data_IF_982865642249
#
_entry.id   IF_982865642249
#
_cell.length_a   1.000
_cell.length_b   1.000
_cell.length_c   1.000
_cell.angle_alpha   90.00
_cell.angle_beta   90.00
_cell.angle_gamma   90.00
#
_symmetry.space_group_name_H-M   'P 1'
#
loop_
_entity.id
_entity.type
_entity.pdbx_description
1 polymer ?
#
# COMPACT_ATOMS: atom_id res chain seq x y z
N UNK A 1 -31.55 118.37 -32.96
CA UNK A 1 -30.11 118.09 -33.07
C UNK A 1 -30.21 116.55 -32.59
N UNK A 2 -29.61 115.73 -33.56
CA UNK A 2 -29.41 114.06 -32.99
C UNK A 2 -30.23 113.51 -33.36
N UNK A 3 -30.01 112.88 -34.62
CA UNK A 3 -29.66 111.79 -35.76
C UNK A 3 -30.09 110.30 -34.98
N UNK A 4 -30.90 109.81 -35.56
CA UNK A 4 -30.80 108.80 -37.08
C UNK A 4 -29.22 107.88 -36.34
N UNK A 5 -29.58 106.63 -36.41
CA UNK A 5 -30.73 105.27 -37.04
C UNK A 5 -30.14 104.20 -36.86
N UNK A 6 -30.89 103.30 -37.05
CA UNK A 6 -30.43 101.52 -37.20
C UNK A 6 -29.36 100.81 -36.23
N UNK A 7 -30.29 100.24 -35.51
CA UNK A 7 -29.80 98.96 -34.86
C UNK A 7 -30.22 98.14 -36.09
N UNK A 8 -28.77 97.75 -37.22
CA UNK A 8 -29.14 96.40 -38.29
C UNK A 8 -27.85 96.15 -38.07
N UNK A 9 -27.78 94.45 -37.48
CA UNK A 9 -26.81 93.58 -37.81
C UNK A 9 -27.79 92.42 -37.76
N UNK A 10 -29.25 92.33 -38.26
CA UNK A 10 -30.08 90.90 -38.65
C UNK A 10 -29.11 90.12 -40.32
N UNK A 11 -27.61 89.71 -39.84
CA UNK A 11 -27.34 88.98 -40.87
C UNK A 11 -28.35 88.10 -41.68
N UNK A 12 -28.69 88.44 -42.98
CA UNK A 12 -29.83 87.52 -43.66
C UNK A 12 -29.52 86.05 -43.52
N UNK A 13 -30.54 85.10 -42.79
CA UNK A 13 -29.88 84.06 -42.38
C UNK A 13 -30.07 83.09 -43.50
N UNK A 14 -29.63 82.97 -45.08
CA UNK A 14 -29.26 82.52 -45.90
C UNK A 14 -27.80 82.50 -45.58
N UNK A 15 -27.04 83.78 -45.27
CA UNK A 15 -25.52 83.75 -45.14
C UNK A 15 -24.81 83.23 -43.81
N UNK A 16 -25.36 83.27 -42.98
CA UNK A 16 -25.55 82.19 -41.92
C UNK A 16 -25.05 80.97 -41.80
N UNK A 17 -26.14 80.12 -42.19
CA UNK A 17 -26.40 78.81 -43.07
C UNK A 17 -25.38 78.48 -43.82
N UNK A 18 -24.99 78.84 -44.90
CA UNK A 18 -24.11 78.50 -45.77
C UNK A 18 -22.76 78.70 -45.00
N UNK A 19 -22.46 79.61 -44.02
CA UNK A 19 -20.92 79.49 -43.27
C UNK A 19 -21.21 78.27 -42.43
N UNK A 20 -22.47 78.06 -41.70
CA UNK A 20 -22.46 76.78 -40.78
C UNK A 20 -22.17 76.06 -41.81
N UNK A 21 -22.82 75.27 -42.81
CA UNK A 21 -22.65 74.16 -43.87
C UNK A 21 -21.32 74.27 -44.00
N UNK A 22 -20.64 75.24 -44.70
CA UNK A 22 -19.10 75.70 -45.00
C UNK A 22 -17.89 74.85 -44.04
N UNK A 23 -18.67 75.27 -42.44
CA UNK A 23 -17.63 74.96 -41.69
C UNK A 23 -17.89 73.42 -41.00
N UNK A 24 -18.60 73.34 -41.51
CA UNK A 24 -19.38 71.42 -41.40
C UNK A 24 -18.41 70.81 -41.74
N UNK A 25 -18.85 70.70 -43.45
CA UNK A 25 -17.72 69.91 -44.56
C UNK A 25 -16.37 70.03 -44.19
N UNK A 26 -15.72 70.73 -43.46
CA UNK A 26 -14.45 71.37 -43.29
C UNK A 26 -14.50 70.02 -42.51
N UNK A 27 -15.23 70.39 -41.02
CA UNK A 27 -14.92 69.70 -40.07
C UNK A 27 -14.71 67.74 -40.18
N UNK A 28 -16.00 67.60 -41.11
CA UNK A 28 -16.43 66.50 -41.35
C UNK A 28 -15.02 66.35 -42.33
N UNK A 29 -14.29 66.59 -43.27
CA UNK A 29 -13.83 65.91 -44.34
C UNK A 29 -12.42 66.25 -43.80
N UNK A 30 -11.80 66.83 -42.75
CA UNK A 30 -10.91 66.58 -41.34
C UNK A 30 -10.71 65.14 -40.99
N UNK A 31 -12.08 65.16 -40.20
CA UNK A 31 -12.35 64.42 -39.52
C UNK A 31 -11.94 62.88 -40.16
N UNK A 32 -12.83 63.08 -41.53
CA UNK A 32 -12.83 61.48 -42.68
C UNK A 32 -11.47 60.91 -43.08
N UNK A 33 -10.67 62.00 -42.54
CA UNK A 33 -8.70 61.83 -43.28
C UNK A 33 -7.85 61.53 -42.36
N UNK A 34 -8.78 61.69 -41.30
CA UNK A 34 -7.96 61.36 -40.07
C UNK A 34 -8.39 60.06 -39.40
N UNK A 35 -9.42 59.63 -39.17
CA UNK A 35 -9.99 58.16 -39.18
C UNK A 35 -9.10 56.78 -39.62
N UNK A 36 -9.07 57.40 -40.44
CA UNK A 36 -8.44 55.49 -41.50
C UNK A 36 -6.60 55.81 -41.36
N UNK A 37 -6.22 57.15 -41.01
CA UNK A 37 -4.48 56.77 -40.79
C UNK A 37 -4.40 56.12 -39.24
N UNK A 38 -5.78 56.06 -38.33
CA UNK A 38 -5.93 55.74 -37.12
C UNK A 38 -5.80 54.10 -37.28
N UNK A 39 -7.01 54.05 -38.09
CA UNK A 39 -7.20 52.34 -38.62
C UNK A 39 -5.96 51.69 -39.16
N UNK A 40 -5.21 52.39 -40.42
CA UNK A 40 -4.10 51.89 -40.55
C UNK A 40 -3.36 51.41 -39.83
N UNK A 41 -2.70 52.30 -38.81
CA UNK A 41 -1.42 52.16 -37.67
C UNK A 41 -2.21 51.04 -36.89
N UNK A 42 -3.30 51.34 -36.56
CA UNK A 42 -4.20 49.74 -35.85
C UNK A 42 -3.66 48.25 -36.16
N UNK A 43 -4.27 48.32 -37.74
CA UNK A 43 -3.87 46.84 -38.45
C UNK A 43 -2.45 46.94 -38.25
N UNK A 44 -1.49 47.62 -38.64
CA UNK A 44 -0.15 47.41 -38.23
C UNK A 44 0.71 47.15 -37.10
N UNK A 45 -0.05 47.38 -36.27
CA UNK A 45 0.16 47.31 -34.87
C UNK A 45 -0.65 45.85 -34.09
N UNK A 46 -1.73 45.36 -34.85
CA UNK A 46 -2.51 44.19 -34.55
C UNK A 46 -1.40 42.90 -35.28
N UNK A 47 -1.31 42.16 -34.60
CA UNK A 47 -0.71 40.70 -35.42
C UNK A 47 -1.38 39.69 -35.65
N UNK A 48 -2.75 39.66 -34.39
CA UNK A 48 -3.20 38.61 -34.81
C UNK A 48 -5.43 39.71 -35.43
N UNK A 49 -5.24 40.06 -36.28
CA UNK A 49 -6.15 40.44 -37.20
C UNK A 49 -6.54 39.51 -38.06
N UNK A 50 -7.82 38.67 -37.91
CA UNK A 50 -7.96 37.65 -39.18
C UNK A 50 -8.65 38.24 -40.89
N UNK A 51 -9.09 39.27 -40.54
CA UNK A 51 -9.84 40.03 -41.30
C UNK A 51 -9.27 41.38 -42.09
N UNK A 52 -7.90 41.55 -42.23
CA UNK A 52 -7.35 42.70 -42.98
C UNK A 52 -7.98 43.97 -43.82
N UNK A 53 -8.47 42.87 -44.57
CA UNK A 53 -9.38 43.20 -46.31
C UNK A 53 -10.16 44.29 -45.52
N UNK A 54 -10.87 43.95 -44.36
CA UNK A 54 -12.33 44.74 -44.26
C UNK A 54 -12.32 45.80 -43.65
N UNK A 55 -11.08 45.65 -42.94
CA UNK A 55 -10.81 47.45 -42.36
C UNK A 55 -10.14 48.20 -43.55
N UNK A 56 -9.16 47.82 -44.14
CA UNK A 56 -9.33 48.36 -45.48
C UNK A 56 -10.12 49.21 -46.13
N UNK A 57 -11.23 47.79 -46.69
CA UNK A 57 -12.54 48.66 -47.42
C UNK A 57 -13.11 49.56 -46.61
N UNK A 58 -13.13 49.50 -45.01
CA UNK A 58 -13.93 50.67 -44.16
C UNK A 58 -13.01 51.74 -44.33
N UNK A 59 -11.75 51.80 -43.95
CA UNK A 59 -11.13 52.49 -44.48
C UNK A 59 -11.19 53.56 -45.94
N UNK A 60 -11.23 52.66 -47.08
CA UNK A 60 -11.59 52.88 -48.14
C UNK A 60 -12.79 54.06 -48.97
N UNK A 61 -13.89 53.01 -47.93
CA UNK A 61 -15.31 54.08 -47.53
C UNK A 61 -15.30 55.18 -46.92
N UNK A 62 -14.69 55.46 -45.48
CA UNK A 62 -14.45 56.75 -44.83
C UNK A 62 -13.73 57.62 -45.78
N UNK A 63 -12.54 57.11 -46.42
CA UNK A 63 -11.92 58.22 -47.47
C UNK A 63 -12.59 58.83 -48.20
N UNK A 64 -13.48 57.96 -49.35
CA UNK A 64 -14.54 58.19 -50.36
C UNK A 64 -15.73 59.08 -49.89
N UNK A 65 -16.33 58.57 -48.39
CA UNK A 65 -16.82 59.77 -47.95
C UNK A 65 -16.53 61.00 -47.56
N UNK A 66 -15.09 61.17 -47.20
CA UNK A 66 -14.54 62.79 -46.66
C UNK A 66 -14.07 63.09 -48.14
N UNK A 67 -14.13 62.84 -48.92
CA UNK A 67 -13.82 63.22 -50.48
C UNK A 67 -14.97 64.10 -51.02
N UNK A 68 -16.03 63.37 -50.19
CA UNK A 68 -17.14 64.15 -51.15
C UNK A 68 -17.48 65.15 -50.32
N UNK A 69 -17.57 65.75 -49.01
CA UNK A 69 -17.13 66.90 -48.50
C UNK A 69 -16.34 67.65 -48.50
N UNK A 70 -15.23 67.21 -48.48
CA UNK A 70 -14.01 68.31 -49.22
C UNK A 70 -14.42 68.57 -50.80
N UNK A 71 -14.88 68.40 -51.58
CA UNK A 71 -14.90 68.19 -52.92
C UNK A 71 -16.44 69.24 -53.02
N UNK A 72 -17.68 69.30 -52.07
CA UNK A 72 -18.94 70.10 -51.84
C UNK A 72 -18.17 71.38 -51.35
N UNK A 73 -16.71 71.51 -50.09
CA UNK A 73 -16.19 72.81 -50.34
C UNK A 73 -16.18 73.63 -51.56
N UNK A 74 -15.33 73.05 -52.20
CA UNK A 74 -15.14 73.75 -53.91
C UNK A 74 -16.20 73.84 -54.22
N UNK A 75 -17.61 73.37 -54.55
CA UNK A 75 -18.38 73.62 -54.41
C UNK A 75 -19.33 75.06 -54.69
N UNK A 76 -18.87 75.66 -53.19
CA UNK A 76 -19.28 76.61 -53.00
C UNK A 76 -18.51 77.85 -53.42
N UNK A 77 -17.32 78.10 -54.19
CA UNK A 77 -16.66 78.92 -54.71
C UNK A 77 -16.50 78.92 -56.01
N UNK A 78 -16.40 77.84 -56.63
CA UNK A 78 -16.36 77.39 -58.33
C UNK A 78 -17.40 76.80 -58.64
N UNK A 79 -18.20 77.03 -59.27
CA UNK A 79 -19.74 76.22 -59.97
C UNK A 79 -19.11 75.81 -61.09
N UNK A 80 -18.34 74.83 -61.24
CA UNK A 80 -17.85 74.47 -62.70
C UNK A 80 -18.65 72.90 -63.26
N UNK A 81 -18.31 73.08 -64.46
CA UNK A 81 -19.04 71.62 -64.29
C UNK A 81 -18.35 70.05 -64.19
N UNK A 82 -17.08 70.38 -64.54
CA UNK A 82 -16.10 69.35 -64.08
C UNK A 82 -15.88 69.54 -62.41
N UNK A 83 -16.29 70.05 -61.76
CA UNK A 83 -16.58 69.98 -60.31
C UNK A 83 -17.63 68.73 -60.06
N UNK A 84 -18.48 69.44 -60.57
CA UNK A 84 -20.18 68.44 -60.66
C UNK A 84 -20.02 67.02 -61.41
N UNK A 85 -19.13 66.62 -62.31
CA UNK A 85 -18.63 65.82 -62.83
C UNK A 85 -17.86 64.89 -61.56
N UNK A 86 -16.76 65.35 -60.80
CA UNK A 86 -15.72 64.72 -60.02
C UNK A 86 -16.86 64.39 -59.16
N UNK A 87 -17.84 64.93 -58.35
CA UNK A 87 -18.46 65.13 -57.18
C UNK A 87 -19.33 63.86 -57.89
N UNK A 88 -20.49 63.66 -58.75
CA UNK A 88 -20.78 62.66 -58.97
C UNK A 88 -19.98 61.18 -59.09
N UNK A 89 -19.09 61.13 -59.76
CA UNK A 89 -17.93 59.82 -59.68
C UNK A 89 -18.00 59.52 -58.27
N UNK A 90 -17.19 60.43 -57.54
CA UNK A 90 -17.21 59.93 -55.74
C UNK A 90 -17.74 59.43 -55.18
N UNK A 91 -19.45 60.38 -55.41
CA UNK A 91 -20.38 59.90 -54.52
C UNK A 91 -21.12 58.19 -55.53
N UNK A 92 -21.08 58.35 -56.50
CA UNK A 92 -20.88 56.64 -56.92
C UNK A 92 -19.60 55.67 -56.80
N UNK A 93 -18.83 56.17 -56.74
CA UNK A 93 -17.68 55.17 -56.16
C UNK A 93 -17.69 55.03 -54.39
N UNK A 94 -18.25 55.76 -54.01
CA UNK A 94 -18.36 55.57 -52.18
C UNK A 94 -19.97 54.58 -52.15
N UNK A 95 -20.93 55.06 -53.08
CA UNK A 95 -21.92 54.14 -52.95
C UNK A 95 -21.65 53.01 -53.22
N UNK A 96 -20.94 52.16 -54.31
CA UNK A 96 -20.29 50.86 -54.34
C UNK A 96 -19.34 50.24 -53.53
N UNK A 97 -18.46 51.26 -52.66
CA UNK A 97 -17.59 50.46 -51.81
C UNK A 97 -18.67 50.59 -50.68
N UNK A 98 -19.66 51.21 -49.88
CA UNK A 98 -20.88 51.17 -48.97
C UNK A 98 -21.15 50.04 -49.00
N UNK A 99 -21.72 49.75 -50.69
CA UNK A 99 -23.09 48.55 -50.64
C UNK A 99 -21.71 47.05 -50.09
N UNK A 100 -20.63 47.11 -51.22
CA UNK A 100 -19.89 45.90 -50.91
C UNK A 100 -19.15 45.72 -49.60
N UNK A 101 -18.97 46.97 -48.75
CA UNK A 101 -18.80 46.80 -46.81
C UNK A 101 -19.52 46.05 -46.31
N UNK A 102 -21.28 46.68 -47.05
CA UNK A 102 -22.73 45.93 -45.68
C UNK A 102 -22.28 44.47 -46.29
N UNK A 103 -22.26 43.97 -47.08
CA UNK A 103 -22.51 42.20 -47.59
C UNK A 103 -21.31 41.71 -46.82
N UNK A 104 -20.09 42.15 -47.34
CA UNK A 104 -18.86 41.29 -46.35
C UNK A 104 -19.26 41.67 -44.45
N UNK A 105 -19.84 42.42 -44.36
CA UNK A 105 -20.08 42.56 -42.48
C UNK A 105 -20.78 41.62 -42.09
N UNK A 106 -22.12 41.25 -43.21
CA UNK A 106 -23.00 40.52 -42.89
C UNK A 106 -22.64 38.69 -42.70
N UNK A 107 -21.44 38.54 -43.65
CA UNK A 107 -20.59 37.43 -43.41
C UNK A 107 -19.22 37.60 -42.57
N UNK A 108 -18.94 38.46 -41.87
CA UNK A 108 -17.62 38.19 -41.46
C UNK A 108 -18.63 38.32 -39.46
N UNK A 109 -19.33 39.16 -39.65
CA UNK A 109 -20.25 38.54 -37.50
C UNK A 109 -20.39 37.52 -37.41
N UNK A 110 -20.81 36.58 -37.76
CA UNK A 110 -21.24 35.59 -37.21
C UNK A 110 -19.92 34.38 -37.20
N UNK A 111 -18.54 34.04 -38.27
CA UNK A 111 -17.44 34.51 -38.27
C UNK A 111 -17.12 34.82 -36.54
N UNK A 112 -17.03 36.09 -36.45
CA UNK A 112 -16.15 36.69 -35.23
C UNK A 112 -17.02 36.49 -34.12
N UNK A 113 -17.95 35.94 -34.17
CA UNK A 113 -19.07 35.61 -32.86
C UNK A 113 -18.63 34.00 -32.61
N UNK A 114 -18.84 33.32 -33.43
CA UNK A 114 -18.14 32.03 -33.13
C UNK A 114 -16.75 31.71 -32.69
N UNK A 115 -15.66 32.27 -33.23
CA UNK A 115 -14.80 32.13 -32.52
C UNK A 115 -14.56 32.87 -30.55
N UNK A 116 -15.56 33.70 -30.35
CA UNK A 116 -15.98 33.89 -29.04
C UNK A 116 -16.17 32.28 -28.01
N UNK A 117 -17.75 32.27 -29.11
CA UNK A 117 -17.97 31.05 -28.38
C UNK A 117 -17.55 29.86 -28.19
N UNK A 118 -16.52 29.37 -29.39
CA UNK A 118 -15.63 28.33 -29.03
C UNK A 118 -14.46 28.58 -27.86
N UNK A 119 -13.87 29.83 -27.58
CA UNK A 119 -13.09 30.09 -26.42
C UNK A 119 -13.71 29.87 -25.16
N UNK A 120 -15.14 30.53 -24.90
CA UNK A 120 -15.97 29.83 -24.24
C UNK A 120 -16.21 28.35 -23.49
N UNK A 121 -16.17 27.40 -24.61
CA UNK A 121 -16.33 26.00 -24.54
C UNK A 121 -15.54 25.09 -24.46
N UNK A 122 -13.85 26.01 -24.83
CA UNK A 122 -12.71 25.52 -24.39
C UNK A 122 -12.63 25.94 -23.11
N UNK A 123 -12.73 26.59 -22.36
CA UNK A 123 -12.43 26.87 -21.29
C UNK A 123 -13.31 26.07 -20.15
N UNK A 124 -14.38 26.17 -20.21
CA UNK A 124 -15.35 25.47 -19.78
C UNK A 124 -14.73 24.04 -19.72
N UNK A 125 -14.57 23.25 -20.77
CA UNK A 125 -13.64 22.14 -21.26
C UNK A 125 -12.54 21.74 -20.21
N UNK A 126 -11.86 22.73 -20.37
CA UNK A 126 -10.35 22.78 -19.67
C UNK A 126 -10.88 22.81 -18.42
N UNK A 127 -11.71 23.44 -17.77
CA UNK A 127 -12.00 23.51 -16.09
C UNK A 127 -13.24 21.90 -16.21
N UNK A 128 -13.78 21.65 -16.58
CA UNK A 128 -14.31 20.25 -16.51
C UNK A 128 -13.01 19.28 -16.24
N UNK A 129 -12.41 19.11 -16.81
CA UNK A 129 -11.05 18.02 -17.63
C UNK A 129 -9.90 18.41 -16.26
N UNK A 130 -9.77 19.55 -15.66
CA UNK A 130 -8.72 20.29 -14.32
C UNK A 130 -9.71 19.34 -13.15
N UNK A 131 -11.13 19.61 -13.22
CA UNK A 131 -11.90 18.81 -12.16
C UNK A 131 -11.60 17.69 -11.34
N UNK A 132 -11.62 16.78 -12.96
CA UNK A 132 -11.65 15.38 -13.30
C UNK A 132 -10.20 14.76 -12.94
N UNK A 133 -9.34 15.72 -12.98
CA UNK A 133 -7.40 15.31 -13.10
C UNK A 133 -7.23 15.31 -11.62
N UNK A 134 -7.92 16.43 -11.11
CA UNK A 134 -7.65 16.44 -9.59
C UNK A 134 -8.42 15.76 -8.65
N UNK A 135 -9.42 14.66 -9.00
CA UNK A 135 -10.35 13.59 -8.50
C UNK A 135 -8.87 12.53 -9.07
N UNK A 136 -8.65 12.10 -10.07
CA UNK A 136 -7.68 10.61 -10.39
C UNK A 136 -6.13 11.26 -9.90
N UNK A 137 -6.33 12.53 -9.49
CA UNK A 137 -4.99 12.64 -8.67
C UNK A 137 -4.75 12.41 -7.41
N UNK A 138 -5.92 12.73 -6.51
CA UNK A 138 -6.14 12.03 -5.18
C UNK A 138 -6.36 10.64 -4.95
N UNK A 139 -7.07 10.13 -5.93
CA UNK A 139 -6.76 8.58 -6.31
C UNK A 139 -5.69 7.55 -6.08
N UNK A 140 -5.08 8.13 -6.97
CA UNK A 140 -3.92 7.78 -7.40
C UNK A 140 -3.01 8.02 -6.04
N UNK A 141 -2.81 9.21 -5.78
CA UNK A 141 -2.19 8.90 -4.48
C UNK A 141 -2.52 8.34 -2.69
N UNK A 142 -3.40 8.41 -3.28
CA UNK A 142 -4.09 7.10 -1.99
C UNK A 142 -4.13 6.02 -1.92
N UNK A 143 -4.14 5.48 -3.35
CA UNK A 143 -3.71 4.25 -3.99
C UNK A 143 -2.10 3.89 -3.92
N UNK A 144 -1.64 4.65 -3.66
CA UNK A 144 0.06 4.54 -3.36
C UNK A 144 0.59 4.78 -2.05
N UNK A 145 0.21 5.24 -1.12
CA UNK A 145 -0.41 5.25 0.17
C UNK A 145 0.14 3.83 0.44
N UNK A 146 -1.74 3.44 0.60
CA UNK A 146 -1.67 1.67 -0.02
C UNK A 146 -1.23 0.90 -0.25
N UNK A 147 -0.70 1.06 -0.94
CA UNK A 147 0.27 -0.04 -1.60
C UNK A 147 1.88 -0.09 -0.42
N UNK A 148 2.27 1.23 -0.40
CA UNK A 148 3.34 0.99 0.68
C UNK A 148 3.10 0.77 1.91
N UNK A 149 1.79 1.12 2.37
CA UNK A 149 1.53 0.49 3.81
C UNK A 149 1.01 -1.24 3.46
N UNK A 150 0.90 -1.67 2.68
CA UNK A 150 0.60 -3.31 1.81
C UNK A 150 2.02 -3.51 2.27
N UNK A 151 3.51 -3.24 2.08
CA UNK A 151 4.65 -3.51 1.89
C UNK A 151 5.19 -3.18 3.23
N UNK A 152 4.76 -2.44 4.40
CA UNK A 152 5.47 -2.35 5.75
C UNK A 152 4.69 -3.09 6.60
N UNK A 153 3.25 -3.30 6.07
CA UNK A 153 2.56 -4.34 6.90
C UNK A 153 3.31 -5.57 6.75
N UNK A 154 3.70 -6.12 5.73
CA UNK A 154 4.27 -7.43 5.30
C UNK A 154 5.55 -7.73 5.55
N UNK A 155 6.32 -6.41 5.87
CA UNK A 155 7.70 -6.69 6.33
C UNK A 155 8.36 -6.53 8.06
N UNK A 156 6.47 -6.42 9.01
CA UNK A 156 6.66 -6.61 9.82
C UNK A 156 6.40 -7.91 10.51
N UNK A 157 6.98 -8.44 11.94
CA UNK A 157 6.57 -9.81 12.26
C UNK A 157 5.48 -10.06 13.45
N UNK A 158 5.55 -9.24 13.78
CA UNK A 158 4.78 -8.86 15.35
C UNK A 158 3.64 -8.13 15.45
N UNK A 159 2.44 -9.15 15.72
CA UNK A 159 0.71 -9.71 15.43
C UNK A 159 0.79 -7.88 15.69
N UNK A 160 1.11 -7.47 17.10
CA UNK A 160 0.82 -6.27 17.87
C UNK A 160 0.72 -4.72 16.77
N UNK A 161 1.92 -4.81 16.34
CA UNK A 161 2.23 -3.93 15.56
C UNK A 161 1.71 -3.74 14.27
N UNK A 162 1.69 -4.96 13.62
CA UNK A 162 1.17 -5.05 12.20
C UNK A 162 -0.91 -4.44 12.86
N UNK A 163 -1.27 -4.69 13.53
CA UNK A 163 -2.49 -4.07 13.68
C UNK A 163 -2.70 -2.80 13.94
N UNK A 164 -2.04 -2.06 15.22
CA UNK A 164 -1.73 -0.95 15.02
C UNK A 164 -1.66 -0.44 14.03
N UNK A 165 -0.12 -0.43 13.40
CA UNK A 165 0.02 0.44 11.90
C UNK A 165 -0.74 0.32 11.20
N UNK A 166 -1.59 -0.49 10.77
CA UNK A 166 -2.90 -0.82 9.69
C UNK A 166 -3.91 0.05 9.84
N UNK A 167 -4.30 0.35 11.58
CA UNK A 167 -5.39 1.20 12.05
C UNK A 167 -4.81 2.31 11.42
N UNK A 168 -3.74 2.77 12.16
CA UNK A 168 -3.08 4.33 12.42
C UNK A 168 -3.41 5.03 10.83
N UNK A 169 -2.35 3.91 9.71
CA UNK A 169 -2.09 4.52 8.66
C UNK A 169 -3.55 4.44 7.68
N UNK A 170 -4.29 3.25 7.79
CA UNK A 170 -5.66 3.53 6.85
C UNK A 170 -6.32 4.49 7.56
N UNK A 171 -6.18 5.03 8.77
CA UNK A 171 -7.27 5.85 9.16
C UNK A 171 -6.57 7.24 8.69
N UNK A 172 -5.01 7.62 8.60
CA UNK A 172 -4.62 8.76 8.25
C UNK A 172 -5.01 8.91 6.55
N UNK A 173 -5.29 7.40 5.85
CA UNK A 173 -4.74 7.59 4.64
C UNK A 173 -6.20 7.71 3.74
N UNK A 174 -7.27 7.46 4.39
CA UNK A 174 -8.95 7.41 3.96
C UNK A 174 -9.47 8.52 4.99
N UNK A 175 -8.74 9.34 5.93
CA UNK A 175 -9.20 10.26 7.09
C UNK A 175 -10.90 9.69 7.59
N UNK A 176 -10.54 8.46 8.15
CA UNK A 176 -11.73 7.90 9.69
C UNK A 176 -11.70 8.82 10.33
N UNK A 177 -12.83 8.42 11.22
CA UNK A 177 -13.15 9.08 12.22
C UNK A 177 -12.79 7.62 13.22
N UNK A 178 -13.47 6.54 13.08
CA UNK A 178 -12.76 5.35 13.95
C UNK A 178 -12.63 4.37 13.15
N UNK A 179 -11.73 3.49 13.28
CA UNK A 179 -11.09 2.07 12.42
C UNK A 179 -10.99 1.15 14.09
N UNK A 180 -12.16 0.28 14.11
CA UNK A 180 -11.80 -1.28 15.32
C UNK A 180 -11.87 -2.48 14.37
N UNK A 181 -10.82 -2.85 14.62
CA UNK A 181 -11.02 -4.71 14.57
C UNK A 181 -11.47 -5.67 15.53
N UNK A 182 -12.11 -6.40 15.17
CA UNK A 182 -13.17 -7.36 15.77
C UNK A 182 -12.76 -8.50 15.79
N UNK A 183 -11.78 -9.38 16.67
CA UNK A 183 -11.38 -10.78 16.44
C UNK A 183 -12.61 -11.84 17.24
N UNK A 184 -12.70 -12.89 16.97
CA UNK A 184 -13.35 -14.09 17.44
C UNK A 184 -12.40 -13.97 18.64
N UNK A 185 -13.49 -14.37 19.73
CA UNK A 185 -13.33 -14.40 21.42
C UNK A 185 -12.80 -16.18 21.29
N UNK A 186 -11.96 -16.45 22.54
CA UNK A 186 -11.86 -17.83 22.96
C UNK A 186 -12.56 -19.20 22.43
N UNK A 187 -13.98 -18.47 22.77
CA UNK A 187 -14.88 -19.52 22.93
C UNK A 187 -15.96 -19.67 21.64
N UNK A 188 -14.93 -18.80 20.41
CA UNK A 188 -15.87 -18.79 18.88
C UNK A 188 -17.46 -17.95 19.00
N UNK A 189 -17.68 -17.77 19.86
CA UNK A 189 -19.12 -17.35 19.49
C UNK A 189 -19.55 -15.94 19.40
N UNK A 190 -18.40 -15.38 19.92
CA UNK A 190 -18.60 -13.83 19.73
C UNK A 190 -17.38 -13.09 19.83
N UNK A 191 -17.30 -12.42 19.16
CA UNK A 191 -16.27 -10.85 18.54
C UNK A 191 -16.41 -10.10 19.56
N UNK A 192 -14.82 -10.32 20.19
CA UNK A 192 -14.13 -8.92 20.86
C UNK A 192 -13.57 -8.10 20.26
N UNK A 193 -13.54 -6.74 20.51
CA UNK A 193 -12.73 -5.86 19.96
C UNK A 193 -11.61 -5.81 20.39
N UNK A 194 -10.75 -6.13 19.50
CA UNK A 194 -9.35 -6.09 19.69
C UNK A 194 -8.35 -5.14 19.39
N UNK A 195 -8.58 -4.19 18.55
CA UNK A 195 -7.62 -2.90 18.77
C UNK A 195 -8.79 -1.85 17.61
N UNK A 196 -8.37 0.00 18.48
CA UNK A 196 -9.22 0.39 17.53
C UNK A 196 -8.48 2.00 17.47
N UNK A 197 -8.30 2.81 16.73
CA UNK A 197 -7.79 4.02 16.35
C UNK A 197 -7.80 4.95 17.17
N UNK A 198 -9.09 5.15 17.90
CA UNK A 198 -9.71 6.56 18.66
C UNK A 198 -9.96 6.33 19.77
N UNK A 199 -10.28 4.53 20.09
CA UNK A 199 -10.91 4.38 21.53
C UNK A 199 -12.24 4.87 21.37
N UNK A 200 -13.29 5.14 20.51
CA UNK A 200 -14.36 5.54 20.74
C UNK A 200 -15.55 4.64 20.62
N UNK A 201 -14.91 3.08 20.44
CA UNK A 201 -15.47 1.97 21.06
C UNK A 201 -14.99 1.34 22.47
N UNK A 202 -15.88 0.92 23.23
CA UNK A 202 -15.08 0.64 24.78
C UNK A 202 -14.49 -0.62 24.44
N UNK A 203 -12.87 -0.70 24.56
CA UNK A 203 -12.11 -2.24 24.15
C UNK A 203 -12.21 -2.87 25.67
N UNK A 204 -12.55 -4.52 25.13
CA UNK A 204 -13.53 -5.42 25.66
C UNK A 204 -15.01 -5.30 25.09
N UNK A 205 -15.53 -4.51 24.69
CA UNK A 205 -16.92 -4.88 23.98
C UNK A 205 -17.18 -5.91 23.15
N UNK A 206 -17.80 -7.04 23.60
CA UNK A 206 -18.22 -8.12 22.66
C UNK A 206 -19.48 -8.32 21.65
N UNK A 207 -19.60 -9.04 20.84
CA UNK A 207 -20.79 -9.14 19.76
C UNK A 207 -20.59 -9.85 19.26
N UNK A 208 -21.97 -10.56 19.55
CA UNK A 208 -22.60 -12.09 19.15
C UNK A 208 -21.47 -12.30 17.70
N UNK A 209 -21.77 -13.33 17.00
CA UNK A 209 -20.86 -13.96 16.04
C UNK A 209 -22.49 -14.27 15.11
N UNK A 210 -23.23 -14.72 15.69
CA UNK A 210 -24.52 -15.09 15.36
C UNK A 210 -25.70 -14.31 14.74
N UNK A 211 -24.97 -12.71 14.45
CA UNK A 211 -25.76 -11.63 13.97
C UNK A 211 -26.10 -11.52 12.44
N UNK A 212 -27.46 -11.36 12.11
CA UNK A 212 -27.45 -11.33 10.45
C UNK A 212 -26.14 -10.63 9.69
N UNK A 213 -25.75 -9.42 10.31
CA UNK A 213 -25.23 -8.50 9.33
C UNK A 213 -23.34 -8.97 9.77
N UNK A 214 -23.08 -9.65 10.69
CA UNK A 214 -22.25 -10.37 11.12
C UNK A 214 -21.58 -11.46 10.10
N UNK A 215 -22.88 -12.82 9.65
CA UNK A 215 -22.79 -13.64 8.93
C UNK A 215 -22.83 -13.34 7.43
N UNK A 216 -23.39 -11.95 7.43
CA UNK A 216 -23.34 -11.45 5.68
C UNK A 216 -21.81 -10.76 5.53
N UNK A 217 -21.40 -10.08 6.47
CA UNK A 217 -20.07 -9.59 6.15
C UNK A 217 -19.28 -10.79 6.32
N UNK A 218 -18.90 -11.83 6.95
CA UNK A 218 -18.42 -13.26 6.70
C UNK A 218 -18.09 -13.85 5.58
N UNK A 219 -19.48 -13.83 5.00
CA UNK A 219 -19.98 -14.33 3.44
C UNK A 219 -19.70 -13.70 2.62
N UNK A 220 -19.54 -12.23 2.31
CA UNK A 220 -18.82 -11.30 1.56
C UNK A 220 -17.42 -11.66 1.27
N UNK A 221 -16.74 -11.47 0.63
CA UNK A 221 -15.11 -11.28 0.20
C UNK A 221 -15.09 -10.17 -0.01
N UNK A 222 -16.34 -8.89 0.23
CA UNK A 222 -16.07 -7.77 -0.37
C UNK A 222 -16.64 -6.84 1.36
N UNK A 223 -15.55 -5.58 0.94
CA UNK A 223 -16.15 -4.26 1.85
C UNK A 223 -17.64 -3.90 1.87
N UNK A 224 -18.44 -4.05 2.54
CA UNK A 224 -19.58 -4.13 2.66
C UNK A 224 -20.07 -2.67 3.85
N UNK A 225 -21.02 -1.78 3.44
CA UNK A 225 -21.86 -0.91 4.18
C UNK A 225 -22.91 -1.47 5.13
N UNK A 226 -22.59 -1.01 6.45
CA UNK A 226 -23.54 -1.21 7.28
C UNK A 226 -24.00 -0.43 8.20
N UNK A 227 -25.17 -0.71 8.89
CA UNK A 227 -25.58 0.24 9.16
C UNK A 227 -24.86 1.06 10.79
N UNK A 228 -24.68 2.05 10.83
CA UNK A 228 -24.38 2.23 12.20
C UNK A 228 -25.16 2.23 13.38
N UNK A 229 -26.27 1.59 13.48
CA UNK A 229 -27.00 0.97 14.29
C UNK A 229 -26.47 -0.26 14.55
N UNK A 230 -25.11 -1.07 14.03
CA UNK A 230 -24.93 -1.90 14.36
C UNK A 230 -24.04 -1.91 15.39
N UNK A 231 -24.41 -3.24 16.35
CA UNK A 231 -23.21 -3.69 17.52
C UNK A 231 -21.97 -3.15 16.96
N UNK A 232 -21.31 -3.48 15.97
CA UNK A 232 -19.49 -3.57 15.42
C UNK A 232 -19.97 -2.06 15.09
N UNK A 233 -20.55 -0.86 15.22
CA UNK A 233 -19.76 0.42 14.70
C UNK A 233 -21.03 1.06 15.54
N UNK A 234 -20.72 0.75 16.79
CA UNK A 234 -21.50 1.82 18.29
C UNK A 234 -20.22 1.98 18.81
N UNK A 235 -19.93 3.76 18.40
CA UNK A 235 -19.52 4.86 18.86
C UNK A 235 -19.66 5.21 19.73
N UNK A 236 -19.12 6.01 21.83
CA UNK A 236 -19.87 6.28 22.32
C UNK A 236 -20.79 7.60 21.98
N UNK A 237 -22.17 8.09 22.07
CA UNK A 237 -22.35 9.28 21.45
C UNK A 237 -21.95 10.34 21.79
N UNK A 238 -21.34 11.32 20.75
CA UNK A 238 -21.22 13.12 21.30
C UNK A 238 -22.38 13.50 20.60
N UNK A 239 -23.08 14.09 22.10
CA UNK A 239 -24.38 14.79 22.03
C UNK A 239 -24.26 15.92 20.63
N UNK A 240 -25.20 16.35 20.25
CA UNK A 240 -25.24 17.00 19.13
C UNK A 240 -24.85 16.71 17.11
N UNK A 241 -24.95 15.40 16.94
CA UNK A 241 -24.61 15.49 15.55
C UNK A 241 -25.99 15.01 14.81
N UNK A 242 -26.10 15.60 13.84
CA UNK A 242 -26.79 15.69 12.30
C UNK A 242 -27.36 14.52 11.48
N UNK A 243 -26.33 13.98 11.46
CA UNK A 243 -26.20 12.83 10.62
C UNK A 243 -25.45 11.78 10.97
N UNK A 244 -26.29 10.70 10.13
CA UNK A 244 -25.37 9.45 10.48
C UNK A 244 -24.43 9.04 9.73
N UNK A 245 -23.02 8.45 10.28
CA UNK A 245 -22.11 8.19 9.84
C UNK A 245 -22.05 6.84 8.52
N UNK A 246 -21.65 7.00 7.58
CA UNK A 246 -21.65 5.57 7.28
C UNK A 246 -20.72 5.19 7.37
N UNK A 247 -20.53 3.45 7.84
CA UNK A 247 -19.92 2.79 7.92
C UNK A 247 -19.37 1.48 7.32
N UNK A 248 -18.55 0.76 7.18
CA UNK A 248 -17.93 0.09 6.07
C UNK A 248 -17.30 -1.26 7.42
N UNK A 249 -17.93 -2.47 6.79
CA UNK A 249 -17.24 -3.66 7.49
C UNK A 249 -16.88 -4.46 6.21
N UNK A 250 -15.22 -4.78 6.27
CA UNK A 250 -14.81 -6.31 5.88
C UNK A 250 -14.20 -7.24 6.78
N UNK A 251 -13.97 -8.26 6.05
CA UNK A 251 -13.84 -9.55 6.71
C UNK A 251 -12.44 -9.30 6.62
N UNK A 252 -11.65 -10.42 7.75
CA UNK A 252 -10.31 -10.30 7.72
C UNK A 252 -9.56 -11.75 7.74
N UNK A 253 -9.63 -12.35 6.90
CA UNK A 253 -9.32 -14.08 7.07
C UNK A 253 -8.69 -14.47 8.36
N UNK A 254 -8.74 -15.05 9.45
CA UNK A 254 -7.73 -15.89 9.76
C UNK A 254 -7.39 -17.18 9.63
N UNK A 255 -6.14 -17.07 9.18
CA UNK A 255 -5.16 -18.60 8.88
C UNK A 255 -5.18 -19.36 10.25
N UNK A 256 -5.69 -20.56 10.36
CA UNK A 256 -5.81 -21.44 11.76
C UNK A 256 -4.64 -22.34 11.21
N UNK A 257 -3.81 -22.48 11.81
CA UNK A 257 -2.32 -23.54 11.56
C UNK A 257 -3.05 -24.44 12.95
N UNK A 258 -4.33 -25.50 12.16
CA UNK A 258 -4.45 -26.61 12.57
C UNK A 258 -3.73 -27.72 13.18
N UNK A 259 -2.49 -27.39 13.12
CA UNK A 259 -1.66 -28.92 12.52
C UNK A 259 -0.42 -28.79 13.71
N UNK A 260 -0.26 -28.58 14.69
CA UNK A 260 0.70 -28.73 15.93
C UNK A 260 -0.33 -28.95 17.21
N UNK A 261 -0.85 -29.72 17.57
CA UNK A 261 -1.77 -30.55 18.26
C UNK A 261 -0.52 -29.77 20.25
N UNK A 262 -0.95 -28.38 20.25
CA UNK A 262 -0.55 -28.31 22.05
C UNK A 262 -1.85 -27.69 22.28
N UNK A 263 -2.25 -28.87 23.24
CA UNK A 263 -3.53 -28.96 24.41
C UNK A 263 -3.58 -27.79 24.67
N UNK A 264 -5.06 -27.07 24.22
CA UNK A 264 -5.78 -25.84 24.85
C UNK A 264 -6.56 -25.38 24.26
N UNK A 265 -6.78 -25.68 22.90
CA UNK A 265 -8.18 -24.96 22.17
C UNK A 265 -8.98 -26.33 21.75
N UNK A 266 -10.15 -26.48 21.50
CA UNK A 266 -11.33 -27.05 21.36
C UNK A 266 -11.24 -26.92 19.81
N UNK A 267 -11.28 -28.14 18.75
CA UNK A 267 -11.14 -28.53 17.92
C UNK A 267 -12.47 -27.84 17.20
N UNK A 268 -12.45 -26.63 16.68
CA UNK A 268 -13.78 -26.08 15.74
C UNK A 268 -12.62 -26.08 14.66
N UNK A 269 -12.66 -27.01 13.46
CA UNK A 269 -12.18 -26.72 12.11
C UNK A 269 -13.43 -25.56 11.02
N UNK A 270 -13.48 -24.00 11.98
CA UNK A 270 -14.49 -23.63 11.34
C UNK A 270 -13.29 -22.36 10.44
N UNK A 271 -13.02 -21.64 9.63
CA UNK A 271 -13.00 -20.42 9.09
C UNK A 271 -13.07 -19.48 10.31
N UNK A 272 -12.06 -18.86 11.20
CA UNK A 272 -12.45 -17.93 11.84
C UNK A 272 -11.92 -16.74 11.00
N UNK A 273 -13.31 -15.76 11.28
CA UNK A 273 -12.76 -14.56 10.59
C UNK A 273 -12.96 -13.20 11.68
N UNK A 274 -11.78 -12.55 11.23
CA UNK A 274 -12.27 -10.88 12.00
C UNK A 274 -12.85 -10.08 11.02
N UNK A 275 -13.12 -8.82 11.66
CA UNK A 275 -14.26 -8.17 11.17
C UNK A 275 -13.65 -6.93 11.00
N UNK A 276 -12.83 -6.04 9.87
CA UNK A 276 -12.60 -4.72 10.58
C UNK A 276 -13.54 -3.62 10.45
N UNK A 277 -13.78 -2.43 10.40
CA UNK A 277 -15.26 -1.64 11.25
C UNK A 277 -14.57 -0.36 10.71
N UNK A 278 -14.36 0.16 9.63
CA UNK A 278 -14.35 1.39 9.11
C UNK A 278 -15.37 2.79 9.35
N UNK A 279 -15.14 3.66 9.65
CA UNK A 279 -15.83 4.73 10.60
C UNK A 279 -15.52 6.32 9.76
N UNK A 280 -16.51 6.82 8.49
CA UNK A 280 -15.81 8.11 8.15
C UNK A 280 -16.61 9.68 9.42
N UNK A 281 -15.87 10.31 9.12
CA UNK A 281 -16.27 11.40 9.63
C UNK A 281 -17.90 11.88 9.81
N UNK A 282 -18.30 11.88 11.20
CA UNK A 282 -19.72 12.17 11.21
C UNK A 282 -20.10 13.78 10.63
N UNK A 283 -19.03 14.75 10.74
CA UNK A 283 -19.20 16.06 10.72
C UNK A 283 -18.95 16.60 8.98
N UNK A 284 -18.88 15.50 8.29
CA UNK A 284 -18.88 15.20 6.83
C UNK A 284 -19.93 14.38 6.47
N UNK A 285 -20.38 15.01 5.33
CA UNK A 285 -22.00 14.94 4.40
C UNK A 285 -20.88 13.19 3.13
N UNK A 286 -19.94 12.98 4.00
CA UNK A 286 -18.89 12.05 2.77
C UNK A 286 -19.67 11.39 2.69
N UNK A 287 -19.73 10.33 1.60
CA UNK A 287 -19.93 8.85 1.15
C UNK A 287 -18.60 8.18 0.92
N UNK A 288 -18.54 6.85 0.95
CA UNK A 288 -17.93 5.84 0.60
C UNK A 288 -17.58 5.61 -0.98
N UNK A 289 -16.35 5.61 -1.39
CA UNK A 289 -16.68 5.84 -2.82
C UNK A 289 -15.96 4.34 -3.15
N UNK A 290 -16.79 3.88 -4.43
CA UNK A 290 -16.19 2.13 -4.99
C UNK A 290 -14.82 1.87 -4.38
N UNK A 291 -14.07 3.11 -5.01
CA UNK A 291 -12.34 2.80 -5.35
C UNK A 291 -11.34 2.68 -3.60
N UNK A 292 -12.74 3.56 -2.58
CA UNK A 292 -12.01 2.79 -1.13
C UNK A 292 -11.87 1.97 -0.64
N UNK A 293 -13.22 1.06 -0.97
CA UNK A 293 -13.37 -0.04 -0.96
C UNK A 293 -12.70 -0.74 -1.22
N UNK A 294 -12.49 -1.13 -2.63
CA UNK A 294 -11.16 -1.81 -2.93
C UNK A 294 -10.10 -1.76 -2.24
N UNK A 295 -9.59 -0.27 -2.06
CA UNK A 295 -8.33 -0.31 -1.54
C UNK A 295 -8.55 -0.84 -0.01
N UNK A 296 -9.64 -0.41 0.87
CA UNK A 296 -9.76 -1.43 2.20
C UNK A 296 -10.06 -3.35 1.82
N UNK A 297 -10.13 -3.41 0.77
CA UNK A 297 -10.40 -4.71 0.49
C UNK A 297 -8.95 -5.43 0.68
N UNK A 298 -8.23 -4.77 -0.39
CA UNK A 298 -6.75 -5.09 -0.19
C UNK A 298 -6.19 -5.10 0.85
N UNK A 299 -6.00 -3.68 1.50
CA UNK A 299 -5.44 -4.01 2.97
C UNK A 299 -6.12 -5.11 4.60
N UNK A 300 -7.72 -5.41 3.87
CA UNK A 300 -7.91 -6.75 4.72
C UNK A 300 -7.23 -7.90 4.55
N UNK A 301 -7.28 -7.88 3.11
CA UNK A 301 -6.49 -9.51 2.94
C UNK A 301 -4.68 -9.39 3.06
N UNK A 302 -4.03 -8.03 3.55
CA UNK A 302 -2.64 -7.98 3.34
C UNK A 302 -2.09 -7.85 4.60
N UNK A 303 -3.34 -7.72 5.81
CA UNK A 303 -3.91 -7.75 6.94
C UNK A 303 -3.81 -9.48 7.62
N UNK A 304 -4.19 -9.95 6.63
CA UNK A 304 -4.73 -11.71 6.81
C UNK A 304 -3.47 -11.90 6.93
N UNK A 305 -3.01 -11.82 5.52
CA UNK A 305 -1.67 -12.41 4.85
C UNK A 305 -0.25 -12.38 6.19
N UNK A 306 -0.30 -11.04 6.75
CA UNK A 306 0.77 -10.40 7.51
C UNK A 306 0.27 -11.35 9.01
N UNK A 307 -0.65 -11.51 9.60
CA UNK A 307 -0.98 -12.17 10.69
C UNK A 307 -0.95 -13.75 10.59
N UNK A 308 -0.84 -13.75 9.68
CA UNK A 308 -0.80 -15.43 9.13
C UNK A 308 0.79 -15.56 9.42
N UNK A 309 1.55 -15.11 8.94
CA UNK A 309 2.75 -15.38 8.83
C UNK A 309 3.31 -14.87 10.20
N UNK A 310 2.78 -13.74 11.14
CA UNK A 310 3.64 -13.48 12.49
C UNK A 310 3.17 -15.02 12.96
N UNK A 311 2.42 -15.66 13.02
CA UNK A 311 1.80 -16.93 14.02
C UNK A 311 2.60 -18.14 13.50
N UNK A 312 2.72 -17.93 12.32
CA UNK A 312 3.40 -19.18 11.68
C UNK A 312 4.56 -19.15 12.54
N UNK A 313 5.06 -17.98 12.40
CA UNK A 313 6.75 -17.59 12.74
C UNK A 313 6.81 -17.75 14.66
N UNK A 314 5.45 -17.49 15.87
CA UNK A 314 5.38 -17.61 16.96
C UNK A 314 5.50 -18.78 17.03
N UNK A 315 4.76 -19.92 16.24
CA UNK A 315 4.33 -20.93 16.90
C UNK A 315 6.03 -21.76 15.79
N UNK A 316 6.64 -21.50 15.32
CA UNK A 316 7.86 -22.00 14.77
C UNK A 316 9.04 -21.99 15.94
N UNK A 317 9.26 -20.66 16.23
CA UNK A 317 9.61 -20.25 17.38
C UNK A 317 9.48 -21.26 18.94
N UNK A 318 8.44 -21.24 19.42
CA UNK A 318 7.82 -21.84 20.43
C UNK A 318 8.67 -23.61 19.90
N UNK A 319 7.98 -23.89 18.70
CA UNK A 319 8.82 -25.51 18.74
C UNK A 319 10.44 -25.73 18.71
N UNK A 320 11.00 -24.59 18.17
CA UNK A 320 11.88 -24.65 18.16
C UNK A 320 12.99 -24.53 19.85
N UNK A 321 12.26 -23.88 20.34
CA UNK A 321 12.69 -23.82 21.91
C UNK A 321 12.33 -24.84 22.70
N UNK A 322 11.14 -25.53 22.21
CA UNK A 322 10.66 -27.24 22.74
C UNK A 322 11.53 -27.81 22.60
N UNK A 323 12.34 -28.13 21.29
CA UNK A 323 13.14 -29.50 20.99
C UNK A 323 14.61 -29.02 21.17
N UNK A 324 14.93 -27.61 21.47
CA UNK A 324 16.46 -27.24 22.32
C UNK A 324 16.26 -27.70 23.64
N UNK A 325 15.31 -27.66 24.35
CA UNK A 325 15.32 -28.00 26.03
C UNK A 325 15.07 -29.60 25.46
N UNK A 326 14.87 -30.37 24.79
CA UNK A 326 14.37 -31.45 24.82
C UNK A 326 16.31 -32.01 24.86
N UNK A 327 16.50 -31.56 23.61
CA UNK A 327 18.10 -32.27 23.15
C UNK A 327 19.10 -31.82 24.28
N UNK A 328 18.97 -30.36 24.94
CA UNK A 328 19.48 -30.73 26.79
C UNK A 328 19.35 -31.22 27.47
N UNK A 329 18.11 -31.92 27.78
CA UNK A 329 17.54 -32.62 28.75
C UNK A 329 18.07 -34.29 28.25
N UNK A 330 18.08 -34.39 27.22
CA UNK A 330 19.01 -35.58 26.13
C UNK A 330 19.86 -35.84 26.03
N UNK A 331 21.10 -34.61 25.96
CA UNK A 331 22.55 -34.68 26.20
C UNK A 331 22.87 -35.19 27.70
N UNK A 332 22.03 -34.37 28.83
CA UNK A 332 22.09 -34.43 29.79
C UNK A 332 22.00 -36.45 30.39
N UNK A 333 20.68 -36.82 29.54
CA UNK A 333 20.58 -38.13 30.18
C UNK A 333 22.06 -39.06 29.79
N UNK A 334 22.01 -38.87 28.14
CA UNK A 334 23.03 -39.55 27.60
C UNK A 334 24.28 -39.38 28.27
N UNK A 335 24.49 -38.35 29.08
CA UNK A 335 25.95 -38.34 29.56
C UNK A 335 26.26 -38.62 30.68
N UNK A 336 24.94 -38.53 31.52
CA UNK A 336 25.00 -39.83 32.94
C UNK A 336 25.10 -41.06 32.87
N UNK A 337 24.27 -41.55 31.58
CA UNK A 337 24.16 -43.11 31.19
C UNK A 337 25.55 -43.17 30.95
N UNK A 338 26.34 -42.41 29.87
CA UNK A 338 27.62 -42.77 29.80
C UNK A 338 29.21 -42.84 31.11
N UNK A 339 28.71 -41.71 31.73
CA UNK A 339 29.14 -41.89 32.93
C UNK A 339 29.25 -43.18 34.18
N UNK A 340 27.98 -43.73 34.10
CA UNK A 340 27.59 -44.81 34.60
C UNK A 340 28.43 -46.42 33.95
N UNK A 341 27.85 -45.97 32.81
CA UNK A 341 28.62 -47.18 31.90
C UNK A 341 30.61 -47.14 31.95
N UNK A 342 30.91 -46.03 32.21
CA UNK A 342 32.27 -45.98 32.37
C UNK A 342 32.81 -46.58 33.89
N UNK A 343 31.67 -46.18 34.67
CA UNK A 343 31.87 -46.16 36.21
C UNK A 343 31.80 -47.72 36.51
N UNK A 344 31.07 -48.80 36.03
CA UNK A 344 31.20 -49.85 35.64
C UNK A 344 31.92 -50.59 35.06
N UNK A 345 32.32 -50.05 33.81
CA UNK A 345 33.38 -50.69 33.61
C UNK A 345 34.83 -50.97 33.92
N UNK A 346 35.48 -49.68 34.59
CA UNK A 346 36.64 -49.06 35.82
C UNK A 346 36.09 -50.07 36.56
N UNK A 347 35.14 -50.34 37.40
CA UNK A 347 34.71 -51.24 38.40
C UNK A 347 35.30 -52.89 38.26
N UNK A 348 34.78 -53.26 37.63
CA UNK A 348 35.28 -54.24 36.78
C UNK A 348 36.72 -54.63 36.37
N UNK A 349 37.35 -53.95 35.74
CA UNK A 349 38.77 -54.12 35.20
C UNK A 349 39.41 -53.94 36.77
N UNK A 350 39.37 -52.71 37.56
CA UNK A 350 39.86 -53.10 39.35
C UNK A 350 39.37 -54.55 40.17
N UNK A 351 38.15 -54.51 39.73
CA UNK A 351 37.98 -56.20 40.50
C UNK A 351 38.93 -57.07 40.02
N UNK A 352 38.84 -57.48 38.61
CA UNK A 352 39.28 -58.24 38.16
C UNK A 352 41.18 -58.47 38.47
N UNK A 353 41.35 -57.56 38.47
CA UNK A 353 42.98 -57.09 38.62
C UNK A 353 43.34 -57.80 40.24
N UNK A 354 42.74 -57.08 40.98
CA UNK A 354 42.40 -57.60 42.27
C UNK A 354 42.03 -58.91 42.98
N UNK A 355 41.46 -59.26 42.22
CA UNK A 355 40.92 -60.97 42.21
C UNK A 355 42.00 -61.69 41.63
N UNK A 356 42.64 -61.63 40.86
CA UNK A 356 43.64 -62.58 39.65
C UNK A 356 44.66 -62.31 41.43
N UNK A 357 45.08 -61.74 41.23
CA UNK A 357 46.65 -61.39 42.30
C UNK A 357 46.31 -62.48 43.81
N UNK A 358 45.46 -62.58 44.58
CA UNK A 358 45.29 -63.89 45.58
C UNK A 358 44.72 -65.25 45.07
N UNK A 359 43.97 -64.88 43.91
CA UNK A 359 43.42 -66.56 43.34
C UNK A 359 45.17 -67.17 42.57
N UNK A 360 45.89 -66.50 42.15
CA UNK A 360 46.77 -67.12 41.46
C UNK A 360 47.91 -67.31 42.81
N UNK A 361 48.08 -66.77 44.27
CA UNK A 361 48.66 -66.98 45.11
C UNK A 361 48.29 -68.53 45.60
N UNK A 362 46.49 -68.83 46.05
CA UNK A 362 46.06 -69.78 46.35
C UNK A 362 46.39 -70.88 45.52
N UNK A 363 46.59 -70.95 43.71
CA UNK A 363 47.00 -72.21 43.33
C UNK A 363 48.54 -72.20 43.29
N UNK A 364 49.30 -71.59 43.26
CA UNK A 364 50.63 -71.66 44.13
C UNK A 364 50.89 -72.36 44.95
N UNK A 365 50.07 -71.47 45.86
CA UNK A 365 49.85 -72.35 47.17
C UNK A 365 49.69 -73.62 47.43
N UNK A 366 48.37 -74.30 46.80
CA UNK A 366 48.06 -75.52 46.58
C UNK A 366 49.29 -76.59 45.90
N UNK A 367 49.70 -76.01 44.41
CA UNK A 367 50.43 -76.73 43.95
C UNK A 367 51.88 -76.89 44.45
N UNK A 368 52.55 -75.89 45.64
CA UNK A 368 53.62 -76.39 46.21
C UNK A 368 52.80 -77.42 47.64
N UNK A 369 51.99 -77.27 48.10
CA UNK A 369 51.63 -78.43 49.12
C UNK A 369 51.45 -79.71 48.63
N UNK A 370 50.83 -80.14 47.29
CA UNK A 370 51.05 -81.34 46.48
C UNK A 370 51.99 -81.80 45.97
N UNK A 371 53.24 -80.81 46.41
CA UNK A 371 54.76 -81.42 46.36
C UNK A 371 55.40 -82.05 47.40
N UNK A 372 54.27 -82.01 48.71
CA UNK A 372 54.91 -82.72 50.32
C UNK A 372 54.25 -83.87 50.02
N UNK A 373 54.88 -84.38 51.60
CA UNK A 373 53.85 -85.52 52.06
C UNK A 373 52.47 -84.98 52.35
N UNK A 374 51.79 -85.57 52.01
CA UNK A 374 50.21 -84.97 52.47
C UNK A 374 49.57 -86.67 52.88
N UNK A 375 48.52 -87.00 53.44
CA UNK A 375 47.87 -88.10 54.28
C UNK A 375 46.73 -87.77 52.64
N UNK A 376 46.82 -88.99 52.25
CA UNK A 376 45.52 -89.26 51.25
C UNK A 376 44.25 -88.50 51.23
N UNK A 377 43.73 -88.05 52.57
CA UNK A 377 42.26 -86.95 52.99
C UNK A 377 43.13 -85.62 52.70
N UNK A 378 44.28 -85.55 53.20
CA UNK A 378 44.53 -83.81 52.56
C UNK A 378 44.75 -83.63 51.40
N UNK A 379 45.52 -84.65 50.60
CA UNK A 379 45.73 -84.53 48.86
C UNK A 379 44.33 -84.37 47.96
N UNK A 380 43.43 -85.15 48.54
CA UNK A 380 41.91 -85.06 47.67
C UNK A 380 41.57 -83.27 48.43
N UNK A 381 41.66 -82.82 49.05
CA UNK A 381 41.30 -81.47 49.93
C UNK A 381 42.21 -80.47 49.61
N UNK A 382 43.06 -80.92 49.30
CA UNK A 382 44.12 -80.00 48.22
C UNK A 382 43.69 -79.79 46.77
N UNK A 383 43.51 -80.90 46.57
CA UNK A 383 43.38 -80.61 44.96
C UNK A 383 41.84 -80.45 44.49
N UNK A 384 40.73 -80.22 45.38
CA UNK A 384 39.47 -80.16 45.35
C UNK A 384 39.70 -78.46 45.45
N UNK A 385 40.55 -77.80 46.45
CA UNK A 385 40.71 -76.20 46.71
C UNK A 385 41.75 -76.11 45.07
N UNK A 386 42.78 -76.80 44.48
CA UNK A 386 43.01 -76.41 43.25
C UNK A 386 42.34 -76.21 41.80
N UNK A 387 41.69 -76.99 41.66
CA UNK A 387 40.52 -77.53 41.08
C UNK A 387 39.54 -76.32 40.85
N UNK A 388 39.20 -76.07 41.99
CA UNK A 388 38.31 -74.60 42.56
C UNK A 388 38.76 -73.40 42.33
N UNK A 389 40.02 -73.47 42.53
CA UNK A 389 40.91 -72.23 42.41
C UNK A 389 40.95 -71.67 40.79
N UNK A 390 41.06 -72.65 40.08
CA UNK A 390 41.70 -72.94 38.54
C UNK A 390 39.91 -72.64 38.06
N UNK A 391 38.94 -73.11 38.25
CA UNK A 391 37.83 -72.84 37.48
C UNK A 391 37.28 -71.35 38.13
N UNK A 392 37.71 -70.69 39.34
CA UNK A 392 37.61 -69.13 39.47
C UNK A 392 37.87 -68.25 38.88
N UNK A 393 39.59 -68.95 38.45
CA UNK A 393 40.53 -67.58 37.84
C UNK A 393 39.81 -67.62 36.21
N UNK A 394 39.67 -69.21 35.64
CA UNK A 394 39.15 -68.48 34.39
C UNK A 394 37.64 -67.58 34.34
N UNK A 395 36.94 -68.35 35.44
CA UNK A 395 35.54 -67.32 35.13
C UNK A 395 35.88 -65.70 35.29
N UNK A 396 36.64 -65.47 36.13
CA UNK A 396 37.22 -64.53 36.52
C UNK A 396 38.04 -63.32 34.96
N UNK A 397 38.79 -64.21 34.33
CA UNK A 397 38.95 -63.98 33.19
C UNK A 397 38.05 -63.67 32.11
N UNK A 398 37.08 -64.82 31.63
CA UNK A 398 36.21 -64.77 30.99
C UNK A 398 35.13 -63.31 30.72
N UNK A 399 34.80 -63.26 32.35
CA UNK A 399 34.48 -62.15 32.80
C UNK A 399 34.70 -60.64 32.01
N UNK A 400 36.36 -60.87 31.83
CA UNK A 400 37.00 -59.54 31.68
C UNK A 400 37.10 -59.65 29.95
N UNK A 401 37.25 -60.51 29.27
CA UNK A 401 37.13 -60.60 28.11
C UNK A 401 35.55 -60.19 27.40
N UNK A 402 34.55 -60.85 28.27
CA UNK A 402 33.36 -60.35 27.53
C UNK A 402 32.89 -58.84 27.73
N UNK A 403 33.75 -58.26 28.78
CA UNK A 403 33.91 -56.80 29.32
C UNK A 403 34.45 -55.98 28.01
N UNK A 404 35.71 -56.47 27.54
CA UNK A 404 36.47 -56.19 26.39
C UNK A 404 35.66 -56.09 25.31
N UNK A 405 34.86 -57.12 25.37
CA UNK A 405 34.17 -57.78 23.61
C UNK A 405 33.16 -56.08 23.23
N UNK A 406 32.36 -55.97 24.88
CA UNK A 406 31.33 -55.26 24.72
C UNK A 406 31.42 -53.79 24.48
N UNK A 407 32.40 -53.44 24.98
CA UNK A 407 33.46 -51.72 24.68
C UNK A 407 34.13 -51.74 23.86
N UNK A 408 34.34 -52.97 22.86
CA UNK A 408 35.16 -52.76 21.28
C UNK A 408 36.58 -53.02 21.88
N UNK A 409 37.14 -52.57 22.87
CA UNK A 409 38.79 -53.01 23.32
C UNK A 409 39.24 -54.12 22.89
N UNK A 410 38.90 -55.60 22.22
CA UNK A 410 39.18 -56.87 21.95
C UNK A 410 39.93 -56.78 20.76
N UNK A 411 40.95 -56.63 20.80
CA UNK A 411 42.21 -56.83 19.78
C UNK A 411 42.52 -58.23 19.51
N UNK A 412 42.31 -58.25 18.05
CA UNK A 412 42.29 -59.85 18.11
C UNK A 412 43.71 -60.01 17.11
N UNK A 413 44.53 -60.56 17.47
CA UNK A 413 46.45 -61.01 17.34
C UNK A 413 46.37 -62.21 16.18
N UNK A 414 46.89 -61.25 14.57
CA UNK A 414 46.68 -62.04 13.57
C UNK A 414 48.11 -62.61 13.54
N UNK A 415 48.27 -64.23 13.46
CA UNK A 415 49.30 -64.88 14.09
C UNK A 415 49.35 -66.41 12.86
N UNK A 416 50.32 -67.21 12.54
CA UNK A 416 50.35 -68.35 12.23
C UNK A 416 50.23 -69.29 13.50
N UNK A 417 49.35 -70.35 13.01
CA UNK A 417 49.07 -71.21 13.58
C UNK A 417 48.89 -72.81 13.28
N UNK A 418 49.30 -73.60 13.87
CA UNK A 418 49.37 -75.05 13.28
C UNK A 418 47.96 -75.68 13.49
N UNK A 419 47.30 -75.57 12.58
CA UNK A 419 45.94 -76.28 12.83
C UNK A 419 45.58 -77.83 13.62
N UNK A 420 46.61 -78.64 13.10
CA UNK A 420 46.51 -79.51 13.39
C UNK A 420 47.23 -80.05 15.23
N UNK A 421 48.19 -79.51 15.83
CA UNK A 421 48.22 -79.03 17.26
C UNK A 421 47.40 -78.54 17.96
N UNK A 422 46.41 -77.85 17.55
CA UNK A 422 45.16 -77.35 17.91
C UNK A 422 44.17 -78.52 18.58
N UNK A 423 43.73 -79.12 17.34
CA UNK A 423 42.84 -79.56 17.52
C UNK A 423 43.16 -81.15 18.49
N UNK A 424 44.36 -81.41 18.11
CA UNK A 424 44.89 -82.71 18.96
C UNK A 424 44.87 -82.01 20.74
N UNK A 425 45.35 -80.73 21.19
CA UNK A 425 45.20 -80.45 22.60
C UNK A 425 43.32 -79.99 23.21
N UNK A 426 42.74 -79.53 22.09
CA UNK A 426 41.30 -79.66 22.50
C UNK A 426 40.40 -81.17 22.73
N UNK A 427 40.81 -82.09 21.66
CA UNK A 427 40.47 -83.51 22.21
C UNK A 427 40.78 -84.81 23.26
N UNK A 428 41.34 -83.51 24.09
CA UNK A 428 42.12 -84.00 25.54
C UNK A 428 40.85 -83.69 26.19
#
# INVERSE_FOLDING_TARGET
METCDCIDSQWPPEELLVKYQYISDVLIALAYFSIPLELIYFVQKSAFFPYRWVLMQFGAFIILCGATHFINLWTFTMHSKVVAMVMTIAKVACAIVSCATALMLVHIIPDLLSVKTRELFLRNKAEELDREMGLILTQEETGRHVRMLTHEIRSTLDRHTILKTTLVELGRTLGLEECALWMPSRTGMDLQLSHTLNYQIQVGSTVPINLPMVNEVFNSARAMRIPYTCPLARIRPLVGRYVPPEVVAVRVPLLHLSNFQINDWPELSAKSYAVMVLILPTESARKWRDHELELVEVVADQVAVALSHAAILEESMRARDQLLDQNVALNLARQEAEKAIHARNDFLSVMNHEMRTPMHAIIALCSLLLETELTPEQRVMIETVLKSSNLLATLINDVLDLSRLEDGSLELDFGMFDLHGIFKEVSH
#
